data_IF_285640309162
#
_entry.id   IF_285640309162
#
_cell.length_a   1.000
_cell.length_b   1.000
_cell.length_c   1.000
_cell.angle_alpha   90.00
_cell.angle_beta   90.00
_cell.angle_gamma   90.00
#
_symmetry.space_group_name_H-M   'P 1'
#
loop_
_entity.id
_entity.type
_entity.pdbx_description
1 polymer ?
#
# COMPACT_ATOMS: atom_id res chain seq x y z
N UNK A 1 -9.03 -32.56 -48.37
CA UNK A 1 -8.26 -31.95 -46.74
C UNK A 1 -7.69 -30.47 -46.76
N UNK A 2 -8.85 -29.96 -45.93
CA UNK A 2 -8.66 -28.58 -45.44
C UNK A 2 -9.41 -27.54 -44.53
N UNK A 3 -9.48 -28.69 -43.46
CA UNK A 3 -9.53 -28.39 -42.46
C UNK A 3 -9.19 -28.44 -40.74
N UNK A 4 -8.22 -28.52 -41.37
CA UNK A 4 -6.94 -28.75 -40.20
C UNK A 4 -6.26 -27.36 -40.12
N UNK A 5 -5.81 -26.14 -40.54
CA UNK A 5 -5.04 -25.42 -40.30
C UNK A 5 -5.50 -24.19 -39.68
N UNK A 6 -6.50 -24.21 -38.87
CA UNK A 6 -7.12 -23.42 -38.52
C UNK A 6 -7.28 -23.61 -36.40
N UNK A 7 -6.69 -25.01 -36.58
CA UNK A 7 -6.86 -25.23 -34.87
C UNK A 7 -5.54 -24.57 -34.18
N UNK A 8 -4.79 -24.36 -34.56
CA UNK A 8 -3.26 -24.22 -34.07
C UNK A 8 -2.95 -22.73 -33.54
N UNK A 9 -3.78 -22.12 -34.18
CA UNK A 9 -3.18 -20.09 -34.38
C UNK A 9 -3.83 -19.80 -33.14
N UNK A 10 -5.13 -20.18 -32.45
CA UNK A 10 -5.90 -20.39 -31.52
C UNK A 10 -4.92 -20.17 -29.48
N UNK A 11 -4.23 -21.04 -29.58
CA UNK A 11 -3.30 -21.03 -28.13
C UNK A 11 -2.61 -20.48 -27.93
N UNK A 12 -2.10 -18.99 -28.53
CA UNK A 12 -0.58 -18.19 -28.14
C UNK A 12 -1.40 -16.90 -27.88
N UNK A 13 -2.52 -16.68 -27.62
CA UNK A 13 -3.21 -15.27 -26.68
C UNK A 13 -3.28 -15.25 -25.28
N UNK A 14 -3.05 -16.27 -24.82
CA UNK A 14 -3.92 -16.15 -23.48
C UNK A 14 -2.77 -16.22 -22.26
N UNK A 15 -1.30 -15.79 -22.63
CA UNK A 15 -0.16 -15.91 -21.52
C UNK A 15 -0.05 -14.42 -21.36
N UNK A 16 -0.42 -13.63 -21.79
CA UNK A 16 -0.18 -11.97 -21.13
C UNK A 16 -0.89 -11.27 -20.36
N UNK A 17 -1.79 -12.01 -19.03
CA UNK A 17 -2.48 -11.28 -18.38
C UNK A 17 -2.30 -11.92 -16.98
N UNK A 18 -0.97 -12.04 -16.45
CA UNK A 18 -0.90 -11.82 -14.84
C UNK A 18 0.29 -11.25 -14.52
N UNK A 19 -0.44 -9.65 -14.52
CA UNK A 19 -0.53 -9.10 -13.90
C UNK A 19 -1.74 -7.64 -13.35
N UNK A 20 -2.64 -8.58 -13.01
CA UNK A 20 -3.53 -8.13 -12.42
C UNK A 20 -3.17 -7.48 -10.99
N UNK A 21 -2.62 -6.26 -10.92
CA UNK A 21 -2.93 -5.48 -9.76
C UNK A 21 -4.07 -5.98 -8.55
N UNK A 22 -3.76 -6.92 -7.43
CA UNK A 22 -4.92 -6.68 -6.84
C UNK A 22 -4.94 -5.75 -6.28
N UNK A 23 -6.11 -4.51 -6.33
CA UNK A 23 -6.51 -3.64 -5.60
C UNK A 23 -6.69 -4.14 -4.33
N UNK A 24 -6.36 -4.17 -3.39
CA UNK A 24 -6.01 -4.12 -2.05
C UNK A 24 -6.88 -3.05 -1.50
N UNK A 25 -8.29 -3.59 -0.76
CA UNK A 25 -9.44 -2.61 -0.42
C UNK A 25 -8.57 -1.79 0.54
N UNK A 26 -8.61 -0.47 0.57
CA UNK A 26 -8.33 0.68 1.53
C UNK A 26 -8.83 0.64 2.88
N UNK A 27 -9.05 -1.32 3.50
CA UNK A 27 -9.09 -1.19 4.62
C UNK A 27 -7.60 -2.12 5.93
N UNK A 28 -8.47 -2.65 6.87
CA UNK A 28 -7.21 -3.21 7.79
C UNK A 28 -6.97 -4.60 7.08
N UNK A 29 -6.20 -5.14 7.62
CA UNK A 29 -5.42 -6.49 6.67
C UNK A 29 -4.75 -6.70 7.70
N UNK A 30 -4.41 -8.38 7.89
CA UNK A 30 -3.19 -8.92 8.27
C UNK A 30 -2.39 -8.98 7.58
N UNK A 31 -1.20 -8.52 7.60
CA UNK A 31 0.59 -8.69 7.20
C UNK A 31 1.45 -9.44 7.53
N UNK A 32 1.86 -10.84 6.96
CA UNK A 32 3.01 -11.86 7.37
C UNK A 32 4.39 -11.32 7.23
N UNK A 33 4.93 -11.10 7.67
CA UNK A 33 6.73 -10.58 8.01
C UNK A 33 7.07 -11.99 7.19
N UNK A 34 7.96 -11.15 6.12
CA UNK A 34 8.79 -12.72 5.07
C UNK A 34 9.78 -13.19 5.83
N UNK A 35 9.28 -14.84 5.30
CA UNK A 35 10.07 -15.90 6.21
C UNK A 35 9.80 -15.76 7.65
N UNK A 36 8.64 -15.75 7.93
CA UNK A 36 8.38 -15.97 9.56
C UNK A 36 6.40 -16.06 9.29
N UNK A 37 6.53 -16.84 10.18
CA UNK A 37 5.18 -17.10 11.01
C UNK A 37 4.24 -15.31 11.52
N UNK A 38 5.21 -14.74 11.96
CA UNK A 38 4.76 -13.53 12.90
C UNK A 38 3.83 -12.75 11.83
N UNK A 39 2.31 -12.51 12.03
CA UNK A 39 1.42 -11.10 11.28
C UNK A 39 1.47 -10.06 12.30
N UNK A 40 0.83 -8.66 11.21
CA UNK A 40 0.72 -7.61 12.60
C UNK A 40 -0.40 -7.05 11.13
N UNK A 41 -1.73 -5.99 11.76
CA UNK A 41 -2.56 -5.46 11.16
C UNK A 41 -1.82 -4.37 10.64
N UNK A 42 -2.05 -4.63 9.12
CA UNK A 42 -2.02 -2.90 8.59
C UNK A 42 -3.40 -2.34 8.69
N UNK A 43 -2.96 -0.87 9.12
CA UNK A 43 -4.26 -0.01 9.22
C UNK A 43 -4.54 1.19 8.65
N UNK A 44 -4.85 1.62 7.21
CA UNK A 44 -4.96 2.20 6.73
C UNK A 44 -5.10 3.77 7.23
N UNK A 45 -4.52 4.70 7.11
CA UNK A 45 -4.38 5.73 7.20
C UNK A 45 -4.71 6.95 6.38
N UNK A 46 -5.60 7.78 6.41
CA UNK A 46 -6.56 8.33 5.34
C UNK A 46 -5.51 9.93 5.35
N UNK A 47 -5.64 10.44 4.08
CA UNK A 47 -5.32 11.40 3.61
C UNK A 47 -5.94 12.53 4.61
N UNK A 48 -4.81 13.68 5.19
CA UNK A 48 -5.30 14.29 5.93
C UNK A 48 -4.16 15.54 6.41
N UNK A 49 -3.97 16.68 7.43
CA UNK A 49 -3.52 17.50 7.88
C UNK A 49 -3.55 17.48 9.05
N UNK A 50 -2.26 16.94 9.63
CA UNK A 50 -1.69 17.43 11.48
C UNK A 50 -0.70 18.34 11.54
N UNK A 51 -0.65 18.80 12.89
CA UNK A 51 0.62 19.14 13.35
C UNK A 51 1.38 18.33 13.58
N UNK A 52 2.48 18.56 13.81
CA UNK A 52 3.89 17.78 13.51
C UNK A 52 5.04 18.16 14.33
N UNK A 53 5.78 18.09 15.57
CA UNK A 53 6.30 18.48 16.80
C UNK A 53 5.68 19.07 18.04
N UNK A 54 6.20 19.53 19.23
CA UNK A 54 5.44 19.65 20.69
C UNK A 54 5.38 20.64 20.99
N UNK A 55 4.46 20.76 21.46
CA UNK A 55 4.22 22.54 21.73
C UNK A 55 5.09 23.38 22.40
N UNK A 56 5.22 24.60 22.29
CA UNK A 56 6.61 25.42 22.90
C UNK A 56 6.50 24.73 24.67
N UNK A 57 5.24 24.92 25.16
CA UNK A 57 5.29 24.87 26.47
C UNK A 57 4.92 23.13 26.96
N UNK A 58 5.14 22.25 25.87
CA UNK A 58 4.64 21.11 26.20
C UNK A 58 6.16 20.23 27.81
N UNK A 59 5.61 20.27 28.92
CA UNK A 59 6.24 19.39 30.05
C UNK A 59 7.35 18.15 29.09
N UNK A 60 8.36 18.01 29.36
CA UNK A 60 9.72 17.42 28.61
C UNK A 60 10.11 17.21 27.30
N UNK A 61 9.40 18.71 26.78
CA UNK A 61 9.75 18.80 25.42
C UNK A 61 11.70 19.26 25.22
N UNK A 62 11.94 18.64 24.64
CA UNK A 62 13.68 18.30 23.91
C UNK A 62 13.06 19.66 22.56
N UNK A 63 14.99 20.29 22.65
CA UNK A 63 15.22 21.97 21.98
C UNK A 63 14.79 21.41 20.11
N UNK A 64 14.92 19.83 19.71
CA UNK A 64 14.57 19.48 18.61
C UNK A 64 13.33 19.20 17.98
N UNK A 65 12.34 19.09 19.25
CA UNK A 65 10.80 18.61 18.64
C UNK A 65 10.15 19.95 17.87
N UNK A 66 10.79 20.93 17.98
CA UNK A 66 9.60 22.18 16.99
C UNK A 66 10.33 22.91 16.30
N UNK A 67 10.05 23.71 15.47
CA UNK A 67 8.85 24.58 16.12
C UNK A 67 7.41 23.13 15.32
N UNK A 68 6.40 23.87 15.59
CA UNK A 68 5.21 22.97 15.15
C UNK A 68 4.77 23.36 13.94
N UNK A 69 4.39 22.54 12.85
CA UNK A 69 4.04 22.43 11.42
C UNK A 69 3.19 21.49 10.76
N UNK A 70 2.45 22.45 9.80
CA UNK A 70 1.32 21.48 9.55
C UNK A 70 1.62 21.07 8.63
N UNK A 71 1.50 19.35 8.95
CA UNK A 71 1.87 18.80 7.93
C UNK A 71 0.53 18.10 6.64
N UNK A 72 0.74 18.07 5.46
CA UNK A 72 -0.28 17.49 4.83
C UNK A 72 -0.09 15.54 4.28
N UNK A 73 -0.56 14.93 4.19
CA UNK A 73 0.10 13.41 4.21
C UNK A 73 -1.06 12.98 2.93
N UNK A 74 -0.35 12.26 2.02
CA UNK A 74 -1.58 11.51 1.25
C UNK A 74 -1.68 9.84 2.04
N UNK A 75 -3.14 9.31 1.69
CA UNK A 75 -3.09 7.86 1.92
C UNK A 75 -1.91 7.05 1.93
N UNK A 76 -2.13 5.93 2.78
CA UNK A 76 -1.01 5.49 3.18
C UNK A 76 -1.14 4.10 3.81
N UNK A 77 -0.60 3.05 3.77
CA UNK A 77 -0.27 1.86 5.39
C UNK A 77 0.50 2.09 6.29
#
# INVERSE_FOLDING_TARGET
>A
MKKIFVLHFGLLSCLATMAQTQLQKFENYPQTVPASEYKFTMVPIKTGNFMMGSKATEAGRKTDEGPQVKVAIAAFW
#
